data_IF_070068449373
#
_entry.id   IF_070068449373
#
_cell.length_a   1.000
_cell.length_b   1.000
_cell.length_c   1.000
_cell.angle_alpha   90.00
_cell.angle_beta   90.00
_cell.angle_gamma   90.00
#
_symmetry.space_group_name_H-M   'P 1'
#
loop_
_entity.id
_entity.type
_entity.pdbx_description
1 polymer ?
#
# COMPACT_ATOMS: atom_id res chain seq x y z
N UNK A 1 -65.49 79.20 38.62
CA UNK A 1 -64.71 78.32 36.80
C UNK A 1 -63.28 78.66 36.82
N UNK A 2 -62.42 78.10 37.32
CA UNK A 2 -61.20 78.06 37.77
C UNK A 2 -60.21 77.28 36.39
N UNK A 3 -59.77 78.03 35.39
CA UNK A 3 -59.00 77.51 34.43
C UNK A 3 -57.82 77.37 35.21
N UNK A 4 -57.36 76.06 34.78
CA UNK A 4 -56.30 75.25 35.37
C UNK A 4 -55.61 75.84 33.81
N UNK A 5 -54.03 76.66 34.36
CA UNK A 5 -52.76 76.52 33.41
C UNK A 5 -52.24 75.36 33.50
N UNK A 6 -52.35 74.39 31.89
CA UNK A 6 -51.62 73.17 31.84
C UNK A 6 -50.35 74.04 31.65
N UNK A 7 -49.21 73.62 32.72
CA UNK A 7 -47.80 74.28 32.56
C UNK A 7 -47.26 73.48 31.29
N UNK A 8 -46.88 73.14 30.43
CA UNK A 8 -46.36 72.82 29.12
C UNK A 8 -44.92 73.31 29.70
N UNK A 9 -44.40 72.08 30.55
CA UNK A 9 -42.89 71.96 31.30
C UNK A 9 -42.06 71.96 29.43
N UNK A 10 -40.93 72.57 29.63
CA UNK A 10 -39.76 72.77 28.84
C UNK A 10 -39.05 71.53 28.97
N UNK A 11 -39.57 70.03 27.91
CA UNK A 11 -38.91 69.13 27.68
C UNK A 11 -37.90 69.45 26.54
N UNK A 12 -37.71 70.16 26.01
CA UNK A 12 -36.84 70.49 24.64
C UNK A 12 -35.68 70.48 24.46
N UNK A 13 -34.99 70.78 25.63
CA UNK A 13 -33.69 70.27 25.50
C UNK A 13 -33.24 68.41 26.19
N UNK A 14 -33.91 68.15 27.43
CA UNK A 14 -34.20 66.72 27.38
C UNK A 14 -34.19 65.35 26.22
N UNK A 15 -34.98 65.51 25.25
CA UNK A 15 -34.85 64.93 24.23
C UNK A 15 -33.46 64.79 23.35
N UNK A 16 -33.08 66.25 23.35
CA UNK A 16 -31.84 66.50 22.34
C UNK A 16 -30.62 65.46 23.31
N UNK A 17 -30.32 65.51 24.52
CA UNK A 17 -29.06 64.68 25.35
C UNK A 17 -29.90 63.31 25.28
N UNK A 18 -30.91 62.96 25.04
CA UNK A 18 -31.03 61.33 25.60
C UNK A 18 -31.34 60.82 23.38
N UNK A 19 -31.25 61.69 22.42
CA UNK A 19 -30.91 61.06 21.38
C UNK A 19 -29.17 61.56 21.17
N UNK A 20 -28.82 62.34 21.59
CA UNK A 20 -27.30 62.19 22.09
C UNK A 20 -26.60 60.79 22.18
N UNK A 21 -27.39 60.61 23.48
CA UNK A 21 -26.80 59.57 24.09
C UNK A 21 -27.32 57.96 23.11
N UNK A 22 -28.31 58.06 22.58
CA UNK A 22 -28.67 57.09 21.89
C UNK A 22 -27.96 56.79 20.66
N UNK A 23 -27.78 57.86 20.02
CA UNK A 23 -26.93 57.84 19.15
C UNK A 23 -25.57 57.62 19.30
N UNK A 24 -25.00 57.61 20.08
CA UNK A 24 -23.80 57.47 21.02
C UNK A 24 -23.65 55.62 20.98
N UNK A 25 -24.60 55.32 21.56
CA UNK A 25 -24.72 53.76 22.17
C UNK A 25 -25.08 53.18 20.49
N UNK A 26 -26.03 53.75 19.78
CA UNK A 26 -26.15 53.14 18.59
C UNK A 26 -24.84 52.65 17.75
N UNK A 27 -23.83 53.88 17.74
CA UNK A 27 -23.11 53.69 17.03
C UNK A 27 -21.88 53.16 17.74
N UNK A 28 -21.87 52.88 18.75
CA UNK A 28 -20.84 51.68 20.05
C UNK A 28 -21.62 50.32 19.70
N UNK A 29 -22.77 50.04 19.70
CA UNK A 29 -23.32 48.89 19.25
C UNK A 29 -22.98 48.32 17.18
N UNK A 30 -23.06 49.40 16.68
CA UNK A 30 -22.67 49.25 15.18
C UNK A 30 -21.09 48.55 15.22
N UNK A 31 -20.20 49.57 15.56
CA UNK A 31 -18.80 49.24 16.29
C UNK A 31 -18.58 47.87 16.69
N UNK A 32 -19.20 47.31 18.07
CA UNK A 32 -18.93 46.01 18.16
C UNK A 32 -19.48 45.14 17.23
N UNK A 33 -20.71 45.06 16.62
CA UNK A 33 -20.81 44.27 15.22
C UNK A 33 -19.71 43.92 14.27
N UNK A 34 -19.18 45.23 14.14
CA UNK A 34 -18.55 45.38 12.99
C UNK A 34 -17.00 44.42 13.48
N UNK A 35 -16.38 44.98 14.81
CA UNK A 35 -15.08 43.62 15.30
C UNK A 35 -15.75 42.55 15.69
N UNK A 36 -16.50 42.02 16.33
CA UNK A 36 -17.15 40.90 16.40
C UNK A 36 -16.86 40.16 15.09
N UNK A 37 -17.87 40.83 13.72
CA UNK A 37 -17.77 40.17 12.26
C UNK A 37 -16.54 39.78 11.89
N UNK A 38 -15.57 40.70 12.34
CA UNK A 38 -13.96 40.87 12.01
C UNK A 38 -13.09 39.36 12.33
N UNK A 39 -13.38 39.62 13.57
CA UNK A 39 -13.31 38.50 14.66
C UNK A 39 -13.77 36.81 13.95
N UNK A 40 -15.00 36.69 13.81
CA UNK A 40 -15.66 35.84 13.14
C UNK A 40 -15.24 35.36 11.89
N UNK A 41 -14.95 36.16 10.86
CA UNK A 41 -14.27 36.32 9.47
C UNK A 41 -12.20 35.51 9.67
N UNK A 42 -11.81 36.41 10.78
CA UNK A 42 -10.52 36.03 10.90
C UNK A 42 -10.22 34.22 11.75
N UNK A 43 -11.37 33.87 12.12
CA UNK A 43 -11.65 32.58 12.89
C UNK A 43 -11.61 31.91 11.94
N UNK A 44 -12.32 32.06 11.17
CA UNK A 44 -13.02 30.90 10.64
C UNK A 44 -12.15 30.89 9.24
N UNK A 45 -10.94 31.91 9.21
CA UNK A 45 -9.87 31.99 8.09
C UNK A 45 -9.05 31.44 8.38
N UNK A 46 -8.47 31.02 9.79
CA UNK A 46 -7.55 30.94 10.50
C UNK A 46 -7.54 29.48 10.49
N UNK A 47 -9.14 29.18 10.64
CA UNK A 47 -9.32 27.42 10.90
C UNK A 47 -9.09 26.67 9.80
N UNK A 48 -10.13 27.24 8.50
CA UNK A 48 -9.22 26.60 6.76
C UNK A 48 -7.85 27.10 7.04
N UNK A 49 -6.79 27.69 7.37
CA UNK A 49 -5.63 27.46 7.36
C UNK A 49 -4.66 26.30 7.81
N UNK A 50 -5.21 26.06 9.04
CA UNK A 50 -5.22 25.06 9.91
C UNK A 50 -5.14 23.71 9.62
N UNK A 51 -6.34 23.42 9.56
CA UNK A 51 -7.27 22.41 8.38
C UNK A 51 -6.43 22.00 7.45
N UNK A 52 -5.80 23.15 6.15
CA UNK A 52 -4.87 22.50 5.46
C UNK A 52 -3.26 22.52 5.93
N UNK A 53 -3.00 23.30 6.75
CA UNK A 53 -1.66 23.33 7.18
C UNK A 53 -1.35 21.76 7.91
N UNK A 54 -2.47 21.23 8.99
CA UNK A 54 -2.56 20.14 9.34
C UNK A 54 -2.01 18.46 8.19
N UNK A 55 -3.25 18.69 7.02
CA UNK A 55 -2.75 18.12 5.87
C UNK A 55 -1.12 17.87 5.37
N UNK A 56 -0.92 19.57 4.97
CA UNK A 56 0.78 19.33 4.59
C UNK A 56 1.55 19.32 6.19
N UNK A 57 1.49 18.91 6.87
CA UNK A 57 2.54 18.67 8.05
C UNK A 57 2.27 17.05 7.78
N UNK A 58 1.22 16.60 7.88
CA UNK A 58 0.82 15.36 7.97
C UNK A 58 1.50 14.14 6.70
N UNK A 59 1.78 14.90 5.37
CA UNK A 59 2.17 14.76 4.10
C UNK A 59 3.28 14.60 4.21
N UNK A 60 4.33 15.30 5.21
CA UNK A 60 5.51 15.32 5.51
C UNK A 60 6.05 14.57 6.73
N UNK A 61 5.26 13.70 6.93
CA UNK A 61 5.66 12.73 8.34
C UNK A 61 5.43 11.08 7.93
N UNK A 62 6.83 11.01 7.87
CA UNK A 62 7.92 9.65 7.30
C UNK A 62 9.48 9.88 7.78
N UNK A 63 9.83 8.61 8.29
CA UNK A 63 10.90 8.67 8.43
C UNK A 63 12.10 9.53 8.35
N UNK A 64 13.42 10.01 9.02
CA UNK A 64 13.91 11.12 8.72
C UNK A 64 13.43 12.39 8.69
N UNK A 65 12.09 12.52 8.47
CA UNK A 65 11.39 14.08 8.93
C UNK A 65 11.49 14.70 10.52
N UNK A 66 11.92 15.36 10.67
CA UNK A 66 11.93 16.35 12.08
C UNK A 66 10.88 16.64 12.55
N UNK A 67 10.19 17.10 13.44
CA UNK A 67 9.09 18.16 14.01
C UNK A 67 9.46 19.12 13.78
N UNK A 68 10.67 19.63 13.64
CA UNK A 68 11.13 20.94 13.27
C UNK A 68 10.80 21.35 11.84
N UNK A 69 10.98 20.72 10.74
CA UNK A 69 10.82 20.48 9.26
C UNK A 69 8.96 20.32 8.99
N UNK A 70 8.42 19.58 9.83
CA UNK A 70 6.88 19.65 9.88
C UNK A 70 6.52 20.85 10.03
N UNK A 71 6.63 21.25 11.59
CA UNK A 71 6.61 22.23 12.12
C UNK A 71 6.81 23.86 10.67
N UNK A 72 8.04 23.84 10.03
CA UNK A 72 8.39 24.84 9.13
C UNK A 72 7.51 24.47 7.89
N UNK A 73 7.23 23.32 7.36
CA UNK A 73 5.69 23.54 6.02
C UNK A 73 4.22 23.57 6.63
N UNK A 74 3.93 23.38 8.48
CA UNK A 74 2.63 23.99 8.68
C UNK A 74 2.61 25.71 8.64
N UNK A 75 4.06 25.98 8.91
CA UNK A 75 3.89 27.55 9.33
C UNK A 75 3.94 28.51 7.41
N UNK A 76 4.51 27.52 6.51
CA UNK A 76 4.84 27.81 5.36
C UNK A 76 3.65 27.78 4.72
N UNK A 77 2.88 26.83 5.00
CA UNK A 77 1.18 26.60 4.41
C UNK A 77 0.60 27.48 4.72
N UNK A 78 0.69 28.27 6.11
CA UNK A 78 -0.45 28.77 6.84
C UNK A 78 -0.05 30.59 5.90
N UNK A 79 1.22 30.79 6.19
CA UNK A 79 1.75 32.12 5.19
C UNK A 79 1.25 32.30 3.62
N UNK A 80 1.03 31.41 3.23
CA UNK A 80 0.91 31.25 1.97
C UNK A 80 -0.77 31.36 1.66
N UNK A 81 -1.08 30.81 2.75
CA UNK A 81 -2.58 31.18 3.19
C UNK A 81 -3.37 32.55 3.48
N UNK A 82 -2.34 33.54 3.38
CA UNK A 82 -2.59 34.64 3.83
C UNK A 82 -3.15 35.24 4.96
N UNK A 83 -1.81 34.14 6.40
CA UNK A 83 -2.12 33.87 7.58
C UNK A 83 -0.18 34.46 8.27
N UNK A 84 0.17 35.52 7.93
CA UNK A 84 1.44 35.69 7.70
C UNK A 84 2.45 35.67 9.45
N UNK A 85 1.13 36.36 10.22
CA UNK A 85 1.65 36.22 11.92
C UNK A 85 0.86 35.62 12.60
N UNK A 86 1.60 34.54 12.17
CA UNK A 86 0.74 32.75 13.22
C UNK A 86 1.99 32.45 13.76
N UNK A 87 1.41 32.12 14.97
CA UNK A 87 2.71 31.08 15.96
C UNK A 87 1.65 29.75 16.16
N UNK A 88 2.52 29.26 15.02
CA UNK A 88 2.19 27.08 15.31
C UNK A 88 2.90 26.59 15.80
N UNK A 89 2.34 25.40 16.29
CA UNK A 89 3.11 24.57 17.20
C UNK A 89 2.53 23.13 16.30
N UNK A 90 3.13 22.16 16.22
CA UNK A 90 2.72 20.79 15.37
C UNK A 90 3.15 20.21 16.70
N UNK A 91 2.53 19.09 16.94
CA UNK A 91 2.60 17.77 17.70
C UNK A 91 2.12 16.25 16.79
N UNK A 92 2.94 14.91 16.87
CA UNK A 92 2.69 14.17 16.29
C UNK A 92 2.55 13.38 17.06
N UNK A 93 1.31 11.80 16.62
CA UNK A 93 1.51 11.01 17.21
C UNK A 93 2.71 9.99 17.60
N UNK A 94 2.82 9.91 18.90
CA UNK A 94 4.41 9.05 19.32
C UNK A 94 3.68 8.10 19.93
N UNK A 95 4.26 6.74 19.63
CA UNK A 95 4.09 5.53 20.13
C UNK A 95 4.83 4.73 21.42
N UNK A 96 5.87 6.23 21.57
CA UNK A 96 6.71 6.00 22.67
C UNK A 96 6.28 6.77 23.86
N UNK A 97 5.64 7.99 23.15
CA UNK A 97 5.08 8.89 24.66
C UNK A 97 3.60 9.14 23.93
N UNK A 98 2.49 8.14 23.90
CA UNK A 98 1.38 8.63 23.29
C UNK A 98 0.79 9.26 23.99
N UNK A 99 0.29 10.59 23.42
CA UNK A 99 -1.10 11.53 23.71
C UNK A 99 -2.61 10.70 23.51
N UNK A 100 -3.38 10.35 24.51
CA UNK A 100 -4.62 9.63 24.21
C UNK A 100 -5.16 10.51 23.47
N UNK A 101 -5.52 12.07 23.45
CA UNK A 101 -6.21 12.36 22.89
C UNK A 101 -5.66 12.58 20.87
N UNK A 102 -4.16 12.05 20.76
CA UNK A 102 -3.82 12.47 19.31
C UNK A 102 -3.68 10.78 18.98
N UNK A 103 -2.57 10.01 19.43
CA UNK A 103 -2.96 8.80 18.97
C UNK A 103 -3.86 7.75 19.63
N UNK A 104 -4.74 7.46 18.77
CA UNK A 104 -5.98 6.49 18.85
C UNK A 104 -5.22 5.04 18.25
N UNK A 105 -5.40 4.15 19.59
CA UNK A 105 -5.05 2.66 19.36
C UNK A 105 -6.19 1.91 18.06
N UNK A 106 -6.31 0.54 18.09
CA UNK A 106 -4.89 -0.09 18.30
C UNK A 106 -3.76 -0.02 17.45
N UNK A 107 -3.55 0.50 16.55
CA UNK A 107 -2.84 1.09 15.33
C UNK A 107 -1.94 2.49 15.65
N UNK A 108 -0.62 2.07 15.51
CA UNK A 108 0.22 3.43 15.08
C UNK A 108 -0.35 4.14 13.90
N UNK A 109 -0.90 5.49 14.02
CA UNK A 109 -1.44 6.40 12.91
C UNK A 109 -0.84 7.52 13.01
N UNK A 110 -0.64 7.80 11.51
CA UNK A 110 0.28 8.84 11.12
C UNK A 110 -0.26 10.14 11.28
N UNK A 111 -0.71 10.24 12.66
CA UNK A 111 -1.57 11.78 13.00
C UNK A 111 -0.68 12.88 13.17
N UNK A 112 -0.74 14.30 12.86
CA UNK A 112 -0.17 15.34 13.18
C UNK A 112 -0.77 16.15 13.35
N UNK A 113 -1.30 16.76 14.84
CA UNK A 113 -1.69 18.14 15.04
C UNK A 113 -1.23 19.19 14.86
N UNK A 114 -1.33 20.34 14.51
CA UNK A 114 -1.40 21.44 14.29
C UNK A 114 -2.42 22.68 14.84
N UNK A 115 -1.82 23.80 15.71
CA UNK A 115 -2.40 24.39 16.55
C UNK A 115 -1.99 25.49 16.33
N UNK A 116 -2.37 27.21 15.59
CA UNK A 116 -1.99 28.09 15.41
C UNK A 116 -2.39 29.01 16.29
N UNK A 117 -2.17 30.20 16.22
CA UNK A 117 -2.70 31.10 16.93
C UNK A 117 -2.01 32.53 16.38
N UNK A 118 -3.33 33.49 16.34
CA UNK A 118 -2.90 34.46 15.85
C UNK A 118 -3.37 35.47 15.78
N UNK A 119 -3.20 36.81 16.11
CA UNK A 119 -3.66 38.46 16.92
C UNK A 119 -4.51 38.96 15.56
N UNK A 120 -5.72 39.38 16.25
CA UNK A 120 -6.54 40.22 15.65
C UNK A 120 -6.69 41.24 16.49
N UNK A 121 -6.45 42.73 15.43
CA UNK A 121 -6.87 43.77 15.60
C UNK A 121 -8.20 44.48 15.69
N UNK A 122 -8.99 45.00 16.59
CA UNK A 122 -9.97 45.81 16.98
C UNK A 122 -10.26 47.26 16.19
N UNK A 123 -11.02 47.44 15.53
CA UNK A 123 -11.08 48.71 14.92
C UNK A 123 -11.99 49.65 15.81
N UNK A 124 -12.96 49.51 16.44
CA UNK A 124 -13.88 50.12 17.34
C UNK A 124 -13.91 49.95 18.77
N UNK A 125 -13.16 48.58 19.29
CA UNK A 125 -12.81 48.74 20.77
C UNK A 125 -11.77 49.11 21.50
N UNK A 126 -10.81 49.59 20.89
CA UNK A 126 -9.59 50.60 21.07
C UNK A 126 -10.51 51.73 21.95
N UNK A 127 -11.74 51.98 21.96
CA UNK A 127 -12.25 53.32 22.37
C UNK A 127 -12.69 53.22 23.72
N UNK A 128 -13.01 51.51 24.10
CA UNK A 128 -12.75 51.05 25.41
C UNK A 128 -11.82 50.18 26.11
N UNK A 129 -10.88 50.51 25.47
CA UNK A 129 -9.37 50.45 26.06
C UNK A 129 -9.07 49.32 25.69
N UNK A 130 -9.79 48.35 24.67
CA UNK A 130 -9.25 46.50 23.74
C UNK A 130 -8.75 46.65 22.73
N UNK A 131 -7.32 46.50 22.64
CA UNK A 131 -7.05 46.57 21.32
C UNK A 131 -6.64 45.47 20.20
N UNK A 132 -6.86 44.41 20.75
CA UNK A 132 -6.75 43.03 20.50
C UNK A 132 -7.12 41.63 20.97
N UNK A 133 -7.08 40.68 20.52
CA UNK A 133 -7.47 39.32 20.97
C UNK A 133 -6.64 38.20 20.04
N UNK A 134 -6.68 37.44 20.63
CA UNK A 134 -5.77 36.08 20.33
C UNK A 134 -7.13 35.09 19.78
N UNK A 135 -6.81 34.58 18.65
CA UNK A 135 -6.98 33.49 17.90
C UNK A 135 -6.74 32.21 18.04
N UNK A 136 -7.36 31.47 18.30
CA UNK A 136 -6.45 29.92 18.30
C UNK A 136 -7.43 29.16 17.69
N UNK A 137 -6.84 28.09 16.80
CA UNK A 137 -7.47 26.68 15.84
C UNK A 137 -6.41 25.98 16.22
N UNK A 138 -7.18 24.83 16.15
CA UNK A 138 -5.92 23.23 16.01
C UNK A 138 -7.22 22.43 15.05
N UNK A 139 -6.54 21.42 14.04
CA UNK A 139 -6.62 20.50 13.23
C UNK A 139 -5.65 19.13 13.84
N UNK A 140 -6.10 18.24 13.33
CA UNK A 140 -5.36 16.89 13.04
C UNK A 140 -5.62 16.58 11.61
N UNK A 141 -4.52 16.47 11.27
CA UNK A 141 -3.86 15.85 9.59
C UNK A 141 -3.78 14.19 10.21
N UNK A 142 -3.78 13.53 8.92
CA UNK A 142 -3.20 12.12 8.68
C UNK A 142 -2.84 11.92 7.78
N UNK A 143 -1.85 11.42 7.46
CA UNK A 143 -1.42 10.10 6.35
C UNK A 143 -1.92 9.16 6.34
N UNK A 144 -1.77 8.41 4.98
CA UNK A 144 -1.93 6.73 4.92
C UNK A 144 -0.80 6.36 5.43
N UNK A 145 -1.23 5.44 6.44
CA UNK A 145 -0.03 4.49 6.83
C UNK A 145 -0.02 3.54 5.64
N UNK A 146 0.75 2.85 5.38
CA UNK A 146 1.20 1.75 4.41
C UNK A 146 0.82 0.12 5.25
N UNK A 147 0.17 -0.57 4.29
CA UNK A 147 0.32 -2.18 4.86
C UNK A 147 0.70 -2.48 3.52
N UNK A 148 1.82 -3.15 3.78
CA UNK A 148 3.04 -4.13 2.19
C UNK A 148 2.72 -5.11 2.74
N UNK A 149 2.03 -5.97 1.15
CA UNK A 149 2.81 -7.26 0.87
C UNK A 149 3.71 -7.82 -0.49
N UNK A 150 5.13 -8.09 0.30
CA UNK A 150 5.91 -8.61 -0.86
C UNK A 150 5.58 -9.74 -0.77
N UNK A 151 5.78 -10.51 -2.28
CA UNK A 151 4.82 -11.38 -2.56
C UNK A 151 6.35 -11.91 -3.69
N UNK A 152 7.24 -12.46 -2.95
CA UNK A 152 8.58 -13.17 -3.53
C UNK A 152 8.45 -14.63 -4.14
N UNK A 153 8.89 -15.10 -5.16
CA UNK A 153 9.22 -16.36 -5.74
C UNK A 153 10.36 -16.65 -5.31
N UNK A 154 10.34 -18.21 -4.42
CA UNK A 154 11.15 -18.98 -4.38
C UNK A 154 11.67 -19.96 -5.19
N UNK A 155 11.01 -20.26 -5.92
CA UNK A 155 11.04 -21.50 -7.02
C UNK A 155 12.61 -22.20 -7.14
N UNK A 156 12.49 -23.28 -7.32
CA UNK A 156 14.09 -23.42 -8.37
C UNK A 156 14.83 -22.15 -9.01
N UNK A 157 14.27 -21.97 -10.11
CA UNK A 157 14.63 -21.04 -10.89
C UNK A 157 15.87 -19.67 -10.22
N UNK A 158 15.02 -19.64 -9.00
CA UNK A 158 15.76 -18.44 -8.40
C UNK A 158 17.04 -19.18 -7.69
N UNK A 159 17.60 -20.37 -7.98
CA UNK A 159 18.89 -20.87 -8.07
C UNK A 159 19.66 -20.90 -8.94
N UNK A 160 19.44 -20.43 -10.35
CA UNK A 160 20.00 -21.09 -11.75
C UNK A 160 21.30 -20.80 -11.49
N UNK A 161 21.30 -18.95 -11.22
CA UNK A 161 23.10 -18.77 -11.37
C UNK A 161 23.89 -18.80 -10.33
N UNK A 162 23.35 -20.03 -9.71
CA UNK A 162 24.03 -20.70 -8.73
C UNK A 162 24.45 -22.20 -8.91
N UNK A 163 24.17 -22.43 -10.13
CA UNK A 163 24.41 -23.97 -10.32
C UNK A 163 22.44 -24.28 -10.70
N UNK A 164 21.88 -24.49 -10.35
CA UNK A 164 20.59 -24.53 -10.58
C UNK A 164 19.95 -25.94 -9.18
N UNK A 165 21.11 -26.18 -7.96
CA UNK A 165 20.38 -26.80 -7.30
C UNK A 165 20.60 -26.30 -5.24
N UNK A 166 19.34 -25.16 -4.69
CA UNK A 166 19.27 -25.09 -3.90
C UNK A 166 19.70 -25.90 -2.85
N UNK A 167 20.22 -26.81 -2.86
CA UNK A 167 20.91 -27.47 -1.54
C UNK A 167 22.20 -27.51 -1.68
N UNK A 168 22.78 -26.80 -2.32
CA UNK A 168 24.20 -26.58 -2.32
C UNK A 168 24.28 -25.24 -1.78
N UNK A 169 23.45 -24.29 -2.27
CA UNK A 169 23.57 -22.79 -2.30
C UNK A 169 23.08 -22.30 -0.58
N UNK A 170 21.56 -22.92 -0.51
CA UNK A 170 20.61 -22.23 0.63
C UNK A 170 21.88 -22.20 2.17
N UNK A 171 22.54 -23.42 2.12
CA UNK A 171 23.26 -23.49 3.15
C UNK A 171 24.39 -22.80 3.69
N UNK A 172 24.43 -22.21 2.43
CA UNK A 172 25.17 -20.82 2.63
C UNK A 172 25.08 -19.47 2.09
N UNK A 173 23.69 -19.17 1.78
CA UNK A 173 23.04 -17.86 1.44
C UNK A 173 23.97 -17.56 0.27
N UNK A 174 23.96 -18.09 -0.58
CA UNK A 174 24.37 -17.66 -1.65
C UNK A 174 23.71 -18.62 -3.17
N UNK A 175 22.69 -18.78 -3.27
CA UNK A 175 21.52 -18.38 -4.55
C UNK A 175 21.41 -17.41 -5.11
N UNK A 176 21.53 -17.57 -6.12
CA UNK A 176 21.88 -16.40 -6.88
C UNK A 176 20.49 -16.79 -8.15
N UNK A 177 19.37 -15.84 -8.42
CA UNK A 177 19.26 -14.36 -8.29
C UNK A 177 18.59 -14.24 -6.82
N UNK A 178 18.62 -15.63 -6.12
CA UNK A 178 17.59 -14.78 -4.66
C UNK A 178 17.65 -14.26 -3.54
N UNK A 179 19.36 -14.02 -3.92
CA UNK A 179 19.97 -13.33 -2.50
C UNK A 179 19.86 -11.90 -2.90
N UNK A 180 20.21 -11.54 -3.99
CA UNK A 180 20.03 -9.96 -4.62
C UNK A 180 18.62 -9.81 -4.14
N UNK A 181 17.34 -10.21 -4.49
CA UNK A 181 16.10 -10.13 -4.53
C UNK A 181 15.70 -10.10 -3.01
N UNK A 182 16.11 -10.64 -1.77
CA UNK A 182 16.35 -10.87 -0.52
C UNK A 182 16.94 -9.82 0.00
N UNK A 183 17.75 -9.10 -0.65
CA UNK A 183 18.78 -8.16 -0.05
C UNK A 183 17.66 -6.94 -0.44
N UNK A 184 17.32 -6.83 -1.78
CA UNK A 184 16.55 -5.58 -2.26
C UNK A 184 15.31 -5.53 -1.40
N UNK A 185 14.56 -6.32 -1.34
CA UNK A 185 13.38 -6.66 0.16
C UNK A 185 13.52 -5.88 1.29
N UNK A 186 14.91 -6.73 1.48
CA UNK A 186 15.07 -6.25 2.86
C UNK A 186 15.41 -4.43 3.04
N UNK A 187 16.14 -3.72 2.09
CA UNK A 187 16.71 -2.59 1.91
C UNK A 187 15.21 -1.45 1.41
N UNK A 188 14.19 -2.45 1.20
CA UNK A 188 12.74 -1.61 0.62
C UNK A 188 12.24 -1.56 2.66
N UNK A 189 12.40 -2.61 2.68
CA UNK A 189 11.48 -2.50 4.10
C UNK A 189 12.10 -1.63 5.23
N UNK A 190 13.46 -1.26 4.84
CA UNK A 190 13.99 -0.37 6.08
C UNK A 190 13.58 1.29 5.45
N UNK A 191 13.09 1.25 4.47
CA UNK A 191 12.54 2.72 3.49
C UNK A 191 11.01 3.00 4.38
N UNK A 192 10.36 1.80 4.87
CA UNK A 192 8.91 2.06 5.43
C UNK A 192 9.41 2.43 6.87
N UNK A 193 8.37 3.53 7.31
CA UNK A 193 8.35 3.99 8.30
C UNK A 193 7.50 3.33 9.62
N UNK A 194 8.24 2.39 10.32
CA UNK A 194 7.31 1.34 11.21
C UNK A 194 7.59 2.40 12.67
N UNK A 195 6.72 1.98 13.58
CA UNK A 195 4.96 1.41 13.57
C UNK A 195 4.05 1.64 12.67
N UNK A 196 4.06 3.03 11.95
CA UNK A 196 2.76 3.57 10.79
C UNK A 196 2.96 2.52 10.16
N UNK A 197 3.77 2.21 9.13
CA UNK A 197 3.72 1.13 8.26
C UNK A 197 3.93 -0.06 8.68
N UNK A 198 3.10 -0.96 7.80
CA UNK A 198 3.62 -2.29 8.04
C UNK A 198 3.30 -3.17 7.30
N UNK A 199 4.17 -4.42 7.08
CA UNK A 199 4.92 -5.56 6.09
C UNK A 199 4.54 -6.32 6.00
N UNK A 200 3.98 -7.62 5.15
CA UNK A 200 4.09 -8.52 5.17
C UNK A 200 4.95 -9.73 4.26
N UNK A 201 5.50 -10.68 4.31
CA UNK A 201 6.07 -11.24 3.34
C UNK A 201 5.41 -12.79 2.97
N UNK A 202 5.26 -12.80 2.18
CA UNK A 202 4.54 -13.90 1.28
C UNK A 202 5.27 -14.51 0.39
N UNK A 203 5.69 -16.05 0.23
CA UNK A 203 6.49 -16.66 -0.48
C UNK A 203 6.04 -17.56 -1.73
N UNK A 204 6.30 -17.60 -2.98
CA UNK A 204 5.41 -18.65 -3.16
C UNK A 204 6.37 -19.89 -3.94
N UNK A 205 6.60 -21.12 -4.26
CA UNK A 205 7.10 -22.12 -5.05
C UNK A 205 5.76 -22.43 -5.81
N UNK A 206 5.96 -24.09 -5.27
CA UNK A 206 4.63 -24.51 -5.84
C UNK A 206 3.50 -24.14 -5.05
N UNK A 207 3.59 -24.17 -3.85
CA UNK A 207 2.69 -23.55 -3.25
C UNK A 207 2.80 -22.07 -2.60
N UNK A 208 1.74 -21.61 -1.41
CA UNK A 208 2.27 -20.56 -1.39
C UNK A 208 2.45 -20.39 0.20
N UNK A 209 3.15 -19.84 0.60
CA UNK A 209 3.51 -19.68 2.13
C UNK A 209 3.11 -18.03 2.50
N UNK A 210 2.69 -17.60 3.74
CA UNK A 210 2.68 -16.65 5.09
C UNK A 210 4.11 -16.57 5.44
N UNK A 211 5.05 -16.55 5.24
CA UNK A 211 6.51 -16.30 6.14
C UNK A 211 6.36 -15.19 7.42
N UNK A 212 5.30 -14.44 7.03
CA UNK A 212 5.27 -13.37 8.23
C UNK A 212 3.84 -12.43 7.76
N UNK A 213 2.98 -12.76 8.60
CA UNK A 213 1.63 -11.63 8.71
C UNK A 213 2.05 -10.47 8.79
N UNK A 214 0.91 -9.57 8.16
CA UNK A 214 1.32 -7.92 8.15
C UNK A 214 1.76 -8.12 9.81
N UNK A 215 2.92 -7.13 9.94
CA UNK A 215 3.90 -6.60 11.26
C UNK A 215 3.62 -5.27 11.11
N UNK A 216 3.86 -4.38 12.47
CA UNK A 216 3.90 -3.17 12.56
C UNK A 216 5.64 -3.03 13.05
N UNK A 217 6.62 -4.68 13.67
CA UNK A 217 7.67 -4.34 13.91
C UNK A 217 8.77 -4.48 12.73
N UNK A 218 9.60 -3.45 12.55
CA UNK A 218 10.63 -3.62 11.36
C UNK A 218 11.90 -4.82 11.43
N UNK A 219 12.25 -5.12 12.54
CA UNK A 219 12.83 -6.38 12.79
C UNK A 219 12.06 -8.27 12.82
N UNK A 220 10.46 -8.08 12.51
CA UNK A 220 10.53 -9.60 12.55
C UNK A 220 9.99 -9.33 11.36
N UNK A 221 9.47 -8.11 10.20
CA UNK A 221 9.63 -8.17 8.53
C UNK A 221 11.06 -8.60 7.99
N UNK A 222 12.32 -7.64 8.58
CA UNK A 222 13.19 -8.34 8.34
C UNK A 222 13.91 -9.68 8.43
N UNK A 223 13.84 -10.01 9.42
CA UNK A 223 13.95 -11.63 9.98
C UNK A 223 13.27 -12.37 9.01
N UNK A 224 12.13 -12.30 9.23
CA UNK A 224 11.38 -12.87 8.14
C UNK A 224 11.87 -13.18 6.96
N UNK A 225 12.46 -11.96 6.04
CA UNK A 225 13.01 -12.19 4.81
C UNK A 225 14.78 -12.62 4.97
N UNK A 226 15.24 -12.90 6.26
CA UNK A 226 16.31 -12.84 6.45
C UNK A 226 16.57 -14.25 6.74
N UNK A 227 15.47 -15.08 6.58
CA UNK A 227 15.13 -16.47 6.81
C UNK A 227 14.38 -17.36 5.69
N UNK A 228 14.46 -16.73 4.68
CA UNK A 228 13.86 -16.95 3.51
C UNK A 228 14.91 -17.95 2.81
N UNK A 229 14.53 -18.91 2.19
CA UNK A 229 15.72 -19.57 1.54
C UNK A 229 15.08 -19.93 0.04
N UNK A 230 15.17 -20.00 -1.20
CA UNK A 230 14.87 -20.99 -2.50
C UNK A 230 14.21 -22.05 -2.11
N UNK A 231 13.06 -23.06 -2.39
CA UNK A 231 12.38 -23.79 -2.73
C UNK A 231 13.66 -25.19 -1.67
N UNK A 232 13.24 -25.21 -0.29
CA UNK A 232 13.99 -26.59 0.29
C UNK A 232 14.05 -27.78 -0.76
N UNK A 233 15.16 -28.80 -1.06
CA UNK A 233 15.08 -29.78 -1.46
C UNK A 233 15.18 -30.92 -0.11
N UNK A 234 14.61 -31.25 0.78
CA UNK A 234 14.84 -32.48 1.15
C UNK A 234 15.11 -33.83 1.26
N UNK A 235 16.05 -33.91 1.11
CA UNK A 235 16.76 -34.94 0.73
C UNK A 235 17.45 -35.57 -0.22
N UNK A 236 17.47 -37.32 -0.98
CA UNK A 236 17.82 -37.52 -1.94
C UNK A 236 16.66 -38.67 -2.51
N UNK A 237 15.76 -38.13 -3.41
CA UNK A 237 15.54 -37.11 -4.54
C UNK A 237 15.87 -35.69 -3.95
N UNK A 238 16.57 -35.16 -4.56
CA UNK A 238 16.33 -33.74 -4.16
C UNK A 238 15.43 -33.06 -4.04
N UNK A 239 14.06 -33.47 -4.94
CA UNK A 239 12.54 -32.92 -4.40
C UNK A 239 12.07 -34.18 -3.96
N UNK A 240 11.14 -33.43 -3.10
CA UNK A 240 10.07 -34.31 -2.70
C UNK A 240 8.74 -34.30 -3.52
N UNK A 241 9.13 -34.98 -4.85
CA UNK A 241 8.02 -35.21 -5.66
C UNK A 241 6.69 -35.67 -5.24
N UNK A 242 5.44 -35.53 -4.92
CA UNK A 242 4.39 -35.35 -4.51
C UNK A 242 3.95 -36.69 -5.16
N UNK A 243 3.39 -38.21 -4.88
CA UNK A 243 3.08 -38.93 -5.88
C UNK A 243 1.59 -38.49 -6.71
N UNK A 244 1.94 -38.68 -7.98
CA UNK A 244 0.95 -38.28 -8.87
C UNK A 244 -0.01 -39.14 -8.86
N UNK A 245 -1.23 -38.50 -7.95
CA UNK A 245 -2.38 -39.10 -7.79
C UNK A 245 -3.44 -38.48 -8.45
N UNK A 246 -3.25 -38.77 -10.16
CA UNK A 246 -4.05 -38.60 -11.14
C UNK A 246 -5.13 -39.55 -10.89
N UNK A 247 -6.76 -39.27 -10.63
CA UNK A 247 -7.51 -40.30 -10.82
C UNK A 247 -7.99 -40.31 -11.95
N UNK A 248 -7.94 -39.86 -13.00
CA UNK A 248 -8.03 -39.90 -14.32
C UNK A 248 -6.93 -40.53 -15.22
N UNK A 249 -6.05 -40.98 -14.85
CA UNK A 249 -4.64 -42.08 -15.33
C UNK A 249 -4.18 -42.82 -14.24
N UNK A 250 -5.02 -44.07 -14.38
CA UNK A 250 -4.74 -44.86 -13.53
C UNK A 250 -3.21 -45.41 -14.08
N UNK A 251 -2.65 -45.63 -14.94
CA UNK A 251 -1.93 -45.89 -15.96
C UNK A 251 -0.31 -45.62 -14.76
N UNK A 252 -0.15 -45.04 -14.13
CA UNK A 252 1.18 -44.15 -13.25
C UNK A 252 0.49 -44.16 -11.51
N UNK A 253 0.41 -45.64 -11.35
CA UNK A 253 0.23 -45.33 -9.89
C UNK A 253 1.45 -45.46 -9.29
N UNK A 254 1.93 -44.54 -8.27
CA UNK A 254 3.13 -44.56 -7.64
C UNK A 254 4.51 -43.47 -7.80
N UNK A 255 3.90 -43.03 -9.26
CA UNK A 255 4.96 -42.54 -9.79
C UNK A 255 4.84 -40.93 -9.45
N UNK A 256 6.07 -40.06 -9.27
CA UNK A 256 6.56 -39.14 -8.63
C UNK A 256 6.26 -38.02 -8.93
N UNK A 257 5.76 -37.03 -9.31
CA UNK A 257 5.63 -35.96 -10.20
C UNK A 257 6.63 -35.05 -10.29
N UNK A 258 7.68 -34.75 -11.91
CA UNK A 258 8.79 -33.82 -11.97
C UNK A 258 8.84 -32.20 -11.85
N UNK A 259 7.31 -32.04 -12.06
CA UNK A 259 7.28 -30.67 -11.72
C UNK A 259 7.35 -30.11 -10.40
N UNK A 260 7.22 -31.32 -9.45
CA UNK A 260 7.40 -30.36 -8.11
C UNK A 260 8.68 -29.48 -7.67
N UNK A 261 9.21 -29.20 -8.09
CA UNK A 261 10.61 -28.44 -8.16
C UNK A 261 10.88 -27.56 -8.97
N UNK A 262 9.93 -27.39 -9.91
CA UNK A 262 10.20 -26.18 -11.45
C UNK A 262 8.94 -25.00 -11.19
N UNK A 263 8.17 -25.52 -10.22
CA UNK A 263 6.93 -25.04 -10.29
C UNK A 263 7.35 -23.21 -9.75
N UNK A 264 5.81 -22.60 -10.65
CA UNK A 264 6.13 -20.91 -10.41
C UNK A 264 4.69 -20.84 -10.23
N UNK A 265 4.25 -20.51 -8.85
CA UNK A 265 2.46 -20.42 -8.82
C UNK A 265 1.92 -19.07 -8.66
N UNK A 266 2.49 -18.12 -9.43
CA UNK A 266 2.00 -17.01 -9.36
C UNK A 266 0.93 -16.75 -8.73
N UNK A 267 -0.50 -17.21 -9.30
CA UNK A 267 -2.20 -16.86 -8.85
C UNK A 267 -1.89 -17.43 -7.46
N UNK A 268 -1.26 -18.58 -6.76
CA UNK A 268 -0.90 -18.81 -5.22
C UNK A 268 -0.66 -17.38 -4.48
N UNK A 269 0.48 -16.70 -5.23
CA UNK A 269 1.52 -15.87 -4.49
C UNK A 269 0.22 -14.84 -4.43
N UNK A 270 -0.30 -14.13 -5.39
CA UNK A 270 -1.66 -13.58 -5.29
C UNK A 270 -2.23 -13.59 -4.50
N UNK A 271 -2.82 -14.82 -3.84
CA UNK A 271 -3.83 -15.71 -3.22
C UNK A 271 -3.47 -15.29 -1.85
N UNK A 272 -2.05 -15.66 -1.67
CA UNK A 272 -1.61 -15.53 -0.33
C UNK A 272 -1.33 -13.62 0.36
N UNK A 273 -1.30 -13.05 -0.64
CA UNK A 273 -1.55 -11.52 -0.80
C UNK A 273 -3.16 -11.09 -0.03
N UNK A 274 -3.88 -11.89 -0.98
CA UNK A 274 -4.96 -11.37 -0.73
C UNK A 274 -5.81 -12.16 1.01
N UNK A 275 -5.29 -13.35 1.10
CA UNK A 275 -5.53 -13.74 2.51
C UNK A 275 -5.15 -12.61 3.25
N UNK A 276 -3.64 -11.97 3.81
CA UNK A 276 -2.91 -11.25 4.83
C UNK A 276 -3.77 -9.98 4.43
N UNK A 277 -3.95 -9.42 3.32
CA UNK A 277 -4.90 -8.08 3.38
C UNK A 277 -6.17 -7.75 3.42
N UNK A 278 -6.90 -9.48 3.72
CA UNK A 278 -8.35 -9.42 4.26
C UNK A 278 -8.34 -10.14 5.51
N UNK A 279 -7.32 -10.16 6.19
CA UNK A 279 -7.35 -10.78 7.73
C UNK A 279 -8.08 -9.79 8.55
N UNK A 280 -9.20 -10.29 9.30
CA UNK A 280 -10.10 -9.40 9.90
C UNK A 280 -9.66 -8.25 11.09
N UNK A 281 -7.99 -9.52 11.76
CA UNK A 281 -7.14 -9.41 13.29
C UNK A 281 -6.26 -7.52 12.61
N UNK A 282 -6.09 -7.86 11.08
CA UNK A 282 -4.88 -7.09 10.84
C UNK A 282 -5.52 -5.75 10.30
N UNK A 283 -7.07 -5.79 9.50
CA UNK A 283 -7.41 -4.84 9.08
C UNK A 283 -7.49 -3.50 9.53
N UNK A 284 -6.84 -2.26 8.77
CA UNK A 284 -6.95 -0.98 8.91
C UNK A 284 -7.51 -0.17 7.99
N UNK A 285 -8.62 0.25 8.11
CA UNK A 285 -9.45 1.24 7.42
C UNK A 285 -8.84 2.34 6.25
N UNK A 286 -7.54 3.04 7.02
CA UNK A 286 -7.07 3.99 6.70
C UNK A 286 -5.69 3.74 5.72
N UNK A 287 -5.21 2.78 5.70
CA UNK A 287 -3.93 2.22 4.76
C UNK A 287 -4.22 2.32 3.25
N UNK A 288 -3.07 2.51 2.74
CA UNK A 288 -3.07 1.88 1.61
C UNK A 288 -2.15 0.82 1.02
N UNK A 289 -3.17 -0.33 0.88
CA UNK A 289 -2.25 -1.59 0.38
C UNK A 289 -1.34 -1.26 -1.02
N UNK A 290 -0.60 -2.24 -0.45
CA UNK A 290 0.64 -2.55 -1.62
C UNK A 290 1.17 -3.38 -1.83
N UNK A 291 1.30 -4.14 -3.12
CA UNK A 291 1.82 -5.25 -3.12
C UNK A 291 2.53 -5.17 -4.44
N UNK A 292 4.15 -5.68 -3.93
CA UNK A 292 5.27 -5.78 -4.66
C UNK A 292 5.24 -7.38 -4.95
N UNK A 293 5.28 -7.54 -6.20
CA UNK A 293 4.89 -9.17 -6.98
C UNK A 293 6.43 -9.30 -7.52
N UNK A 294 7.44 -10.16 -7.23
CA UNK A 294 8.72 -10.16 -8.23
C UNK A 294 8.44 -11.81 -8.41
N UNK A 295 8.91 -12.13 -9.39
CA UNK A 295 9.19 -13.59 -9.93
C UNK A 295 10.27 -13.27 -10.86
N UNK A 296 10.94 -14.80 -11.24
CA UNK A 296 11.69 -15.25 -12.85
C UNK A 296 11.28 -15.67 -13.74
N UNK A 297 10.02 -16.37 -13.65
CA UNK A 297 9.70 -17.30 -14.63
C UNK A 297 8.30 -16.55 -14.96
N UNK A 298 7.11 -17.19 -15.95
CA UNK A 298 5.90 -17.08 -16.17
C UNK A 298 5.18 -18.82 -14.98
N UNK A 299 4.16 -18.13 -14.97
CA UNK A 299 2.76 -18.95 -14.30
C UNK A 299 3.00 -20.05 -14.97
N UNK A 300 3.13 -21.31 -14.11
CA UNK A 300 3.12 -22.68 -14.83
C UNK A 300 2.63 -23.92 -13.28
N UNK A 301 1.64 -23.40 -12.81
CA UNK A 301 1.45 -23.93 -11.99
C UNK A 301 0.29 -23.59 -10.87
N UNK A 302 -0.95 -24.20 -10.44
CA UNK A 302 -1.74 -23.77 -9.77
C UNK A 302 -1.59 -24.57 -8.19
N UNK A 303 -2.66 -23.89 -7.36
CA UNK A 303 -2.89 -24.43 -6.33
C UNK A 303 -3.77 -26.03 -6.23
N UNK A 304 -4.20 -26.94 -5.49
CA UNK A 304 -4.72 -27.80 -5.27
C UNK A 304 -6.33 -27.29 -5.64
N UNK A 305 -7.19 -28.12 -6.68
CA UNK A 305 -8.15 -27.64 -7.67
C UNK A 305 -9.55 -28.96 -7.55
N UNK A 306 -10.49 -28.56 -7.69
CA UNK A 306 -11.19 -30.07 -7.78
C UNK A 306 -11.18 -30.90 -9.39
N UNK A 307 -11.05 -31.75 -8.93
CA UNK A 307 -10.32 -32.45 -9.73
C UNK A 307 -9.04 -32.82 -9.71
N UNK A 308 -8.64 -32.06 -9.52
CA UNK A 308 -6.53 -31.46 -9.77
C UNK A 308 -5.67 -31.41 -8.27
N UNK A 309 -5.97 -32.63 -7.70
CA UNK A 309 -5.92 -32.26 -6.19
C UNK A 309 -4.31 -32.10 -5.52
N UNK A 310 -3.30 -32.04 -6.90
CA UNK A 310 -2.03 -31.64 -6.64
C UNK A 310 -1.59 -30.44 -7.50
N UNK A 311 -2.55 -29.64 -7.89
CA UNK A 311 -2.46 -28.45 -8.72
C UNK A 311 -1.91 -28.40 -10.24
N UNK A 312 -2.15 -29.61 -11.09
CA UNK A 312 -2.32 -30.08 -12.25
C UNK A 312 -3.22 -29.02 -12.96
N UNK A 313 -2.54 -29.18 -14.07
CA UNK A 313 -3.56 -28.51 -15.48
C UNK A 313 -4.15 -29.92 -15.82
N UNK A 314 -5.23 -29.88 -16.59
CA UNK A 314 -5.89 -31.07 -17.73
C UNK A 314 -4.57 -31.28 -18.26
N UNK A 315 -4.47 -32.50 -19.20
CA UNK A 315 -3.66 -32.29 -20.22
C UNK A 315 -3.74 -32.18 -21.15
N UNK A 316 -4.76 -31.19 -21.62
CA UNK A 316 -4.70 -31.07 -23.17
C UNK A 316 -4.43 -29.35 -23.33
N UNK A 317 -4.15 -29.09 -22.07
CA UNK A 317 -3.16 -27.95 -21.89
C UNK A 317 -1.95 -27.54 -22.01
N UNK A 318 -1.52 -29.16 -22.13
CA UNK A 318 -0.40 -29.04 -22.08
C UNK A 318 0.31 -28.71 -23.57
N UNK A 319 1.32 -27.55 -23.58
CA UNK A 319 2.48 -27.99 -24.73
C UNK A 319 3.15 -29.14 -25.23
N UNK A 320 2.28 -29.76 -25.49
CA UNK A 320 3.10 -31.29 -26.18
C UNK A 320 3.87 -31.58 -26.73
N UNK A 321 4.10 -30.49 -27.72
CA UNK A 321 5.51 -30.08 -28.93
C UNK A 321 6.78 -29.57 -28.01
N UNK A 322 6.53 -29.30 -27.34
CA UNK A 322 8.10 -28.43 -26.58
C UNK A 322 8.20 -29.46 -25.14
N UNK A 323 7.52 -30.23 -24.79
CA UNK A 323 8.01 -31.12 -23.48
C UNK A 323 8.61 -32.83 -24.97
N UNK A 324 7.90 -32.73 -25.98
CA UNK A 324 8.86 -33.76 -26.68
C UNK A 324 10.20 -33.29 -27.13
N UNK A 325 10.86 -32.46 -27.33
CA UNK A 325 11.86 -31.88 -27.58
C UNK A 325 13.18 -32.05 -26.19
N UNK A 326 12.56 -31.56 -24.89
CA UNK A 326 12.99 -32.09 -23.72
C UNK A 326 13.57 -33.43 -22.92
N UNK A 327 12.13 -34.10 -23.45
CA UNK A 327 12.13 -35.60 -23.09
C UNK A 327 12.53 -36.62 -23.78
N UNK A 328 13.23 -37.78 -23.87
CA UNK A 328 13.84 -38.44 -24.85
C UNK A 328 12.64 -39.25 -25.06
N UNK A 329 12.42 -40.02 -26.17
CA UNK A 329 11.31 -40.53 -26.73
C UNK A 329 11.48 -41.90 -26.29
N UNK A 330 10.10 -42.28 -25.64
CA UNK A 330 10.42 -43.37 -24.65
C UNK A 330 10.51 -43.60 -23.48
N UNK A 331 10.48 -42.15 -22.70
CA UNK A 331 10.05 -41.91 -21.37
C UNK A 331 8.94 -41.66 -21.09
N UNK A 332 8.78 -42.18 -19.89
CA UNK A 332 7.12 -42.09 -19.34
C UNK A 332 7.01 -40.66 -18.76
N UNK A 333 7.52 -40.12 -18.69
CA UNK A 333 7.29 -38.78 -18.15
C UNK A 333 7.21 -37.82 -19.78
N UNK A 334 7.14 -38.28 -20.45
CA UNK A 334 6.71 -37.44 -21.97
C UNK A 334 5.64 -36.87 -22.11
N UNK A 335 4.82 -37.86 -21.82
CA UNK A 335 3.43 -37.75 -21.59
C UNK A 335 2.77 -36.65 -20.71
N UNK A 336 3.96 -36.44 -19.78
CA UNK A 336 3.40 -35.46 -18.48
C UNK A 336 4.19 -34.71 -18.42
N UNK A 337 4.00 -33.67 -19.19
CA UNK A 337 4.48 -32.16 -19.38
C UNK A 337 4.22 -31.48 -17.87
N UNK A 338 5.40 -30.92 -16.99
CA UNK A 338 4.77 -30.56 -16.05
C UNK A 338 4.47 -28.91 -16.23
N UNK A 339 4.33 -28.31 -17.49
CA UNK A 339 4.49 -27.25 -17.81
C UNK A 339 2.69 -26.95 -18.14
N UNK A 340 1.75 -25.96 -17.00
CA UNK A 340 0.70 -26.28 -17.35
C UNK A 340 0.21 -24.42 -18.44
N UNK A 341 -0.07 -24.48 -19.70
CA UNK A 341 0.37 -23.39 -20.21
C UNK A 341 -0.41 -23.78 -21.78
N UNK A 342 -1.13 -22.86 -22.06
CA UNK A 342 -1.61 -23.26 -23.28
C UNK A 342 -0.44 -22.38 -24.36
N UNK A 343 -1.20 -22.22 -25.81
CA UNK A 343 0.19 -21.68 -26.81
C UNK A 343 -0.20 -20.00 -26.87
N UNK A 344 -1.41 -19.86 -26.25
CA UNK A 344 -2.11 -18.66 -26.63
C UNK A 344 -1.81 -17.26 -25.67
N UNK A 345 -1.55 -17.83 -24.35
CA UNK A 345 -1.95 -17.54 -23.18
C UNK A 345 -2.89 -16.54 -22.45
N UNK A 346 -2.20 -15.11 -22.80
CA UNK A 346 -3.13 -14.63 -22.13
C UNK A 346 -4.79 -13.86 -23.35
N UNK A 347 -3.80 -14.33 -24.49
CA UNK A 347 -4.52 -14.19 -25.42
C UNK A 347 -6.50 -14.50 -25.64
N UNK A 348 -6.32 -15.57 -24.89
CA UNK A 348 -7.50 -16.98 -24.78
C UNK A 348 -7.55 -17.16 -23.45
N UNK A 349 -8.14 -16.11 -22.55
CA UNK A 349 -8.36 -16.65 -21.40
C UNK A 349 -10.09 -17.69 -21.14
N UNK A 350 -9.64 -18.84 -20.50
CA UNK A 350 -10.52 -19.93 -20.22
C UNK A 350 -11.13 -19.93 -18.86
N UNK A 351 -12.06 -20.30 -18.43
CA UNK A 351 -12.72 -19.48 -17.16
C UNK A 351 -13.25 -21.62 -16.59
N UNK A 352 -12.58 -21.84 -15.28
CA UNK A 352 -12.53 -22.98 -14.92
C UNK A 352 -13.88 -24.08 -15.18
N UNK A 353 -14.95 -23.38 -14.78
CA UNK A 353 -16.47 -23.62 -14.98
C UNK A 353 -16.96 -23.94 -16.18
N UNK A 354 -16.14 -23.37 -16.62
CA UNK A 354 -17.18 -23.11 -18.82
C UNK A 354 -16.07 -24.16 -19.26
N UNK A 355 -14.63 -24.14 -19.20
CA UNK A 355 -13.87 -24.64 -20.12
C UNK A 355 -12.75 -25.27 -19.38
N UNK A 356 -13.10 -26.09 -18.46
CA UNK A 356 -11.60 -26.47 -17.28
C UNK A 356 -11.27 -27.22 -17.84
N UNK A 357 -11.26 -27.64 -19.05
CA UNK A 357 -9.90 -28.76 -20.33
C UNK A 357 -9.31 -27.57 -20.74
N UNK A 358 -8.99 -26.15 -20.60
CA UNK A 358 -8.27 -25.61 -21.52
C UNK A 358 -7.73 -24.21 -20.22
N UNK A 359 -8.30 -24.20 -19.05
CA UNK A 359 -7.66 -23.88 -17.92
C UNK A 359 -6.26 -23.60 -17.62
N UNK A 360 -5.65 -23.11 -17.51
CA UNK A 360 -4.30 -23.13 -16.71
C UNK A 360 -3.71 -22.22 -16.05
N UNK A 361 -2.45 -22.63 -15.71
CA UNK A 361 -1.81 -21.36 -14.41
C UNK A 361 -1.62 -20.05 -14.68
N UNK A 362 -1.98 -19.82 -15.91
CA UNK A 362 -2.31 -18.15 -16.12
C UNK A 362 -3.47 -17.58 -15.96
N UNK A 363 -4.46 -18.67 -16.37
CA UNK A 363 -5.80 -18.00 -16.40
C UNK A 363 -5.95 -18.13 -15.11
N UNK A 364 -5.92 -18.84 -14.17
CA UNK A 364 -5.48 -19.49 -12.43
C UNK A 364 -4.77 -18.00 -11.70
N UNK A 365 -3.99 -17.54 -12.52
CA UNK A 365 -3.01 -16.26 -12.03
C UNK A 365 -3.67 -15.20 -12.18
N UNK A 366 -4.51 -14.95 -13.18
CA UNK A 366 -5.63 -13.76 -13.70
C UNK A 366 -6.31 -13.85 -13.03
N UNK A 367 -7.07 -14.91 -12.43
CA UNK A 367 -8.36 -14.57 -11.50
C UNK A 367 -8.11 -14.48 -10.46
N UNK A 368 -7.33 -14.61 -9.55
CA UNK A 368 -6.76 -14.69 -8.07
C UNK A 368 -6.37 -13.03 -8.38
N UNK A 369 -5.21 -12.32 -9.57
CA UNK A 369 -5.21 -10.72 -9.76
C UNK A 369 -6.83 -10.09 -9.46
N UNK A 370 -7.55 -10.68 -10.38
CA UNK A 370 -8.90 -9.65 -10.61
C UNK A 370 -9.64 -10.13 -9.08
N UNK A 371 -9.86 -11.14 -8.47
CA UNK A 371 -10.31 -11.67 -7.17
C UNK A 371 -9.41 -10.47 -6.57
N UNK A 372 -8.21 -10.28 -6.01
CA UNK A 372 -8.01 -9.15 -5.43
C UNK A 372 -8.15 -7.86 -5.64
N UNK A 373 -7.93 -7.61 -7.15
CA UNK A 373 -8.37 -6.27 -7.21
C UNK A 373 -9.68 -6.03 -6.41
N UNK A 374 -10.81 -6.89 -6.20
CA UNK A 374 -12.04 -6.87 -6.32
C UNK A 374 -12.44 -6.79 -4.84
N UNK A 375 -10.76 -7.27 -3.90
CA UNK A 375 -11.07 -7.24 -2.19
C UNK A 375 -11.32 -5.73 -2.29
N UNK A 376 -10.69 -4.86 -3.18
CA UNK A 376 -10.86 -3.15 -2.54
C UNK A 376 -11.62 -2.24 -2.81
N UNK A 377 -12.84 -2.18 -2.13
CA UNK A 377 -13.17 -0.72 -1.54
C UNK A 377 -12.14 0.28 -1.18
N UNK A 378 -11.51 0.34 -1.42
CA UNK A 378 -9.37 0.87 -0.73
C UNK A 378 -8.75 1.16 -2.02
N UNK A 379 -7.93 1.99 -2.00
CA UNK A 379 -7.18 2.34 -2.64
C UNK A 379 -5.94 1.20 -2.81
N UNK A 380 -5.71 0.61 -3.68
CA UNK A 380 -4.12 -0.58 -3.73
C UNK A 380 -3.66 -0.08 -4.96
N UNK A 381 -2.23 -0.35 -4.55
CA UNK A 381 -1.27 -0.73 -5.34
C UNK A 381 -0.64 -1.91 -5.68
N UNK A 382 -0.67 -2.13 -7.30
CA UNK A 382 0.30 -3.52 -7.51
C UNK A 382 1.51 -3.51 -8.00
N UNK A 383 2.49 -3.40 -7.75
CA UNK A 383 3.78 -2.88 -8.35
C UNK A 383 4.62 -4.32 -9.09
N UNK A 384 4.57 -4.62 -10.33
CA UNK A 384 5.49 -6.16 -10.20
C UNK A 384 6.54 -6.09 -10.68
N UNK A 385 7.48 -6.98 -10.86
CA UNK A 385 8.65 -7.29 -10.96
C UNK A 385 9.04 -8.57 -11.96
N UNK A 386 9.32 -8.54 -12.61
CA UNK A 386 9.93 -9.62 -14.17
C UNK A 386 11.47 -9.40 -14.00
N UNK A 387 11.90 -11.01 -13.73
CA UNK A 387 13.37 -10.70 -13.23
C UNK A 387 13.72 -11.77 -14.17
N UNK A 388 15.12 -11.69 -15.12
CA UNK A 388 15.62 -12.04 -15.86
C UNK A 388 15.02 -12.42 -17.37
N UNK A 389 15.45 -13.58 -18.45
CA UNK A 389 15.36 -13.20 -19.41
C UNK A 389 13.76 -14.19 -19.61
N UNK A 390 13.33 -15.28 -18.40
CA UNK A 390 12.28 -16.32 -18.42
C UNK A 390 11.17 -15.47 -18.40
N UNK A 391 11.08 -14.34 -17.93
CA UNK A 391 9.51 -13.72 -18.27
C UNK A 391 9.13 -13.08 -19.57
N UNK A 392 10.37 -12.68 -20.30
CA UNK A 392 10.01 -11.81 -21.83
C UNK A 392 10.31 -13.17 -22.79
N UNK A 393 10.86 -14.06 -22.49
CA UNK A 393 11.38 -14.96 -23.47
C UNK A 393 11.07 -16.55 -22.50
N UNK A 394 10.31 -16.70 -22.19
CA UNK A 394 9.30 -18.27 -22.17
C UNK A 394 9.87 -19.66 -22.88
N UNK A 395 10.40 -20.26 -22.01
CA UNK A 395 11.08 -21.39 -22.81
C UNK A 395 9.91 -22.50 -23.40
N UNK A 396 8.63 -22.40 -22.54
CA UNK A 396 7.41 -22.82 -22.73
C UNK A 396 6.13 -22.04 -23.16
N UNK A 397 5.25 -22.03 -24.09
CA UNK A 397 4.51 -21.51 -24.70
C UNK A 397 4.77 -20.17 -25.38
N UNK A 398 3.66 -19.27 -24.68
CA UNK A 398 4.09 -17.92 -25.57
C UNK A 398 5.11 -17.18 -25.33
N UNK A 399 5.84 -16.83 -25.55
CA UNK A 399 7.35 -16.33 -25.12
C UNK A 399 7.39 -15.18 -24.12
N UNK A 400 6.24 -14.34 -24.56
CA UNK A 400 6.07 -13.32 -23.19
C UNK A 400 5.15 -13.42 -22.74
N UNK A 401 4.73 -14.53 -22.41
CA UNK A 401 3.72 -14.60 -21.37
C UNK A 401 3.47 -14.45 -20.04
N UNK A 402 4.85 -14.42 -19.36
CA UNK A 402 5.03 -13.91 -18.42
C UNK A 402 5.15 -12.15 -17.81
N UNK A 403 5.49 -11.37 -19.02
CA UNK A 403 5.50 -10.26 -19.04
C UNK A 403 4.17 -9.62 -19.01
N UNK A 404 3.53 -10.23 -20.16
CA UNK A 404 1.85 -9.92 -20.33
C UNK A 404 1.17 -10.13 -19.03
N UNK A 405 1.43 -11.09 -17.82
CA UNK A 405 0.67 -11.70 -17.00
C UNK A 405 1.01 -10.63 -15.90
N UNK A 406 2.22 -10.08 -15.93
CA UNK A 406 2.81 -9.34 -14.90
C UNK A 406 2.05 -7.68 -15.56
N UNK A 407 2.39 -7.10 -16.52
CA UNK A 407 1.87 -6.50 -16.78
C UNK A 407 0.03 -6.38 -16.44
N UNK A 408 -0.58 -6.85 -16.49
CA UNK A 408 -1.57 -7.33 -16.45
C UNK A 408 -2.32 -6.66 -14.90
N UNK A 409 -1.62 -7.70 -14.34
CA UNK A 409 -1.49 -7.80 -13.05
C UNK A 409 -1.18 -6.28 -12.30
N UNK A 410 0.04 -5.57 -12.67
CA UNK A 410 0.43 -4.15 -12.08
C UNK A 410 -0.77 -3.54 -12.94
N UNK A 411 -1.17 -3.28 -13.72
CA UNK A 411 -2.56 -2.23 -14.59
C UNK A 411 -3.72 -2.58 -14.06
N UNK A 412 -4.14 -3.84 -13.52
CA UNK A 412 -5.28 -3.88 -12.24
C UNK A 412 -5.62 -2.68 -11.04
N UNK A 413 -4.23 -2.32 -10.40
CA UNK A 413 -4.16 -1.34 -9.78
C UNK A 413 -3.59 -0.46 -9.33
N UNK A 414 -3.65 0.42 -10.52
CA UNK A 414 -2.69 1.99 -10.46
C UNK A 414 -1.37 1.31 -10.50
N UNK A 415 -0.92 0.69 -10.51
CA UNK A 415 0.57 0.41 -10.34
C UNK A 415 1.61 0.41 -11.49
N UNK A 416 2.58 -0.63 -11.65
CA UNK A 416 3.47 -0.26 -13.15
C UNK A 416 4.41 -2.08 -12.79
N UNK A 417 4.57 -2.29 -14.16
CA UNK A 417 5.38 -3.58 -14.36
C UNK A 417 7.10 -3.07 -14.32
N UNK A 418 7.36 -3.16 -13.63
CA UNK A 418 9.09 -3.30 -14.08
C UNK A 418 9.88 -4.74 -14.54
N UNK A 419 10.44 -4.83 -15.83
CA UNK A 419 11.79 -5.37 -16.36
C UNK A 419 13.22 -5.25 -15.62
N UNK A 420 13.59 -6.28 -14.93
CA UNK A 420 15.17 -6.33 -14.37
C UNK A 420 15.66 -7.47 -15.07
N UNK A 421 17.01 -7.25 -16.12
CA UNK A 421 17.70 -7.98 -16.16
C UNK A 421 18.10 -9.28 -14.96
N UNK A 422 18.99 -8.31 -14.31
CA UNK A 422 19.78 -9.56 -13.39
C UNK A 422 19.18 -8.75 -12.08
N UNK A 423 19.66 -8.92 -10.91
CA UNK A 423 18.92 -9.12 -9.32
C UNK A 423 20.08 -7.70 -9.23
N UNK A 424 21.33 -6.77 -9.72
CA UNK A 424 21.98 -5.65 -9.32
C UNK A 424 21.01 -4.66 -9.18
N UNK A 425 19.83 -4.56 -10.31
CA UNK A 425 19.05 -3.41 -10.83
C UNK A 425 17.90 -3.48 -9.84
N UNK A 426 17.84 -4.28 -8.95
CA UNK A 426 16.23 -4.06 -7.73
C UNK A 426 16.50 -3.48 -7.11
N UNK A 427 17.38 -3.36 -6.67
CA UNK A 427 17.52 -2.04 -5.26
C UNK A 427 17.03 -0.49 -6.06
N UNK A 428 17.65 -0.25 -7.54
CA UNK A 428 16.94 0.94 -7.96
C UNK A 428 15.53 0.86 -8.15
N UNK A 429 15.03 0.06 -8.71
CA UNK A 429 13.49 -0.39 -8.94
C UNK A 429 12.93 -0.72 -7.78
N UNK A 430 13.32 -0.90 -6.33
CA UNK A 430 12.65 -0.96 -5.01
C UNK A 430 12.65 0.62 -4.41
N UNK A 431 13.43 0.99 -4.94
CA UNK A 431 14.03 2.84 -4.81
C UNK A 431 12.87 3.49 -5.03
N UNK A 432 12.99 2.99 -6.63
CA UNK A 432 11.40 3.69 -7.19
C UNK A 432 9.78 3.43 -7.01
N UNK A 433 9.91 2.59 -6.81
CA UNK A 433 9.12 1.91 -6.19
C UNK A 433 8.75 3.17 -4.50
N UNK A 434 9.46 2.82 -3.83
CA UNK A 434 9.20 3.58 -3.11
C UNK A 434 8.75 4.63 -2.88
N UNK A 435 9.76 5.60 -4.21
CA UNK A 435 9.16 7.15 -3.99
C UNK A 435 7.92 7.30 -4.52
N UNK A 436 7.57 6.13 -5.81
CA UNK A 436 6.03 6.28 -6.17
C UNK A 436 5.16 5.96 -5.06
N UNK A 437 5.42 5.49 -4.16
CA UNK A 437 4.32 4.91 -3.27
C UNK A 437 4.60 6.60 -2.29
N UNK A 438 5.26 7.24 -1.98
CA UNK A 438 5.23 8.48 -1.16
C UNK A 438 4.73 9.68 -1.85
N UNK A 439 4.80 9.59 -3.36
CA UNK A 439 4.50 10.32 -3.91
C UNK A 439 3.16 10.58 -4.33
N UNK A 440 2.54 9.64 -4.29
CA UNK A 440 0.98 9.27 -4.55
C UNK A 440 0.17 9.73 -2.68
N UNK A 441 0.81 9.72 -1.64
CA UNK A 441 0.35 9.60 -0.49
C UNK A 441 0.41 11.64 0.01
N UNK A 442 1.33 11.80 -0.90
CA UNK A 442 1.17 13.37 -1.07
C UNK A 442 0.43 14.06 -1.71
N UNK A 443 -0.48 13.70 -2.71
CA UNK A 443 -1.62 14.24 -3.04
C UNK A 443 -2.93 14.22 -2.82
#
# INVERSE_FOLDING_TARGET
MRIQKVLRGREKGQALILIALAFVALLGFVGLVVDVGAVFIQYAHLRRGVDAASLSAAAQFREFRTLAEMTEAATEFLRLNGIPDVSAVVEVCDPGDPDPALCAMPWARKLVRVRATSEVEFSFMPVLGIYSTQLTAEAIGEAAGLDVVLVLDRSESMASDSGGDPSTCNPTDSCQPFEGVRAAAMAFINNLYFPYDRAAVVTFDRGVHIDQDLTDDRDVALNALANLTVYPRPGNPPCDYAPIVDPLNPLYPGQRDPSGCTTTNIGGGLLGAATVLSDPNFLRRDSLWVIVLLTDGAANHTLPMPGYPNGYCPSNTWVQDDCNLAIPEGDPFRDLCPICRDIDGLVTRHEYDTDPDNYDAEDYALDQADALAELSDRDMIIFTIGLGEQVTNTTYGKPDAGQELLEYVADLADGSYYASADADDLGNIFSDIAQRIFTRIAK
#
